data_IF_954028580293
#
_entry.id   IF_954028580293
#
_cell.length_a   1.000
_cell.length_b   1.000
_cell.length_c   1.000
_cell.angle_alpha   90.00
_cell.angle_beta   90.00
_cell.angle_gamma   90.00
#
_symmetry.space_group_name_H-M   'P 1'
#
loop_
_entity.id
_entity.type
_entity.pdbx_description
1 polymer ?
#
# COMPACT_ATOMS: atom_id res chain seq x y z
N UNK A 1 -17.18 -1.55 14.30
CA UNK A 1 -16.59 -1.44 12.82
C UNK A 1 -15.04 -0.46 12.81
N UNK A 2 -14.18 -0.83 13.58
CA UNK A 2 -13.04 0.73 13.72
C UNK A 2 -12.69 1.31 12.66
N UNK A 3 -12.55 2.62 12.36
CA UNK A 3 -11.81 3.46 11.70
C UNK A 3 -10.67 3.14 12.51
N UNK A 4 -9.49 2.74 11.55
CA UNK A 4 -8.32 2.51 12.04
C UNK A 4 -7.45 3.70 11.27
N UNK A 5 -7.54 4.78 12.12
CA UNK A 5 -6.89 5.96 12.12
C UNK A 5 -5.68 6.14 12.42
N UNK A 6 -4.53 6.06 11.75
CA UNK A 6 -3.36 6.41 12.14
C UNK A 6 -2.08 5.26 12.58
N UNK A 7 -2.66 4.20 11.92
CA UNK A 7 -1.24 3.00 12.25
C UNK A 7 -0.10 3.43 11.57
N UNK A 8 1.28 3.58 12.73
CA UNK A 8 2.17 4.18 12.38
C UNK A 8 3.21 3.51 10.72
N UNK A 9 3.87 4.50 10.41
CA UNK A 9 3.63 4.00 8.20
C UNK A 9 5.12 2.90 8.73
N UNK A 10 5.46 2.70 9.08
CA UNK A 10 6.72 1.65 9.18
C UNK A 10 6.40 0.61 9.84
N UNK A 11 5.12 0.71 10.67
CA UNK A 11 4.90 -0.46 10.74
C UNK A 11 3.62 -1.24 10.24
N UNK A 12 3.12 -0.26 9.48
CA UNK A 12 2.49 -0.77 8.31
C UNK A 12 3.47 -1.10 6.91
N UNK A 13 4.22 -0.63 6.72
CA UNK A 13 4.81 -1.49 5.85
C UNK A 13 5.64 -2.70 5.83
N UNK A 14 5.85 -2.53 7.59
CA UNK A 14 6.49 -3.94 7.77
C UNK A 14 5.78 -5.35 7.58
N UNK A 15 4.47 -4.65 8.01
CA UNK A 15 2.91 -5.64 8.07
C UNK A 15 2.61 -6.53 6.33
N UNK A 16 2.98 -5.12 5.88
CA UNK A 16 2.38 -5.32 4.35
C UNK A 16 3.69 -5.56 3.88
N UNK A 17 4.61 -6.06 3.88
CA UNK A 17 5.96 -6.67 3.11
C UNK A 17 5.60 -8.45 4.08
N UNK A 18 5.41 -8.46 5.01
CA UNK A 18 5.30 -10.14 5.61
C UNK A 18 4.16 -10.77 4.49
N UNK A 19 2.79 -10.10 4.75
CA UNK A 19 1.75 -10.52 3.94
C UNK A 19 2.10 -10.77 2.89
N UNK A 20 2.45 -9.86 1.96
CA UNK A 20 3.13 -9.76 0.24
C UNK A 20 4.01 -11.00 0.42
N UNK A 21 5.05 -11.46 1.12
CA UNK A 21 5.75 -12.42 1.31
C UNK A 21 5.08 -13.89 1.26
N UNK A 22 4.02 -13.93 2.06
CA UNK A 22 2.86 -15.10 2.38
C UNK A 22 2.22 -15.44 1.36
N UNK A 23 1.69 -14.08 0.46
CA UNK A 23 0.77 -14.19 -0.02
C UNK A 23 1.15 -14.38 -1.60
N UNK A 24 2.65 -14.40 -1.99
CA UNK A 24 3.26 -14.36 -3.03
C UNK A 24 3.09 -15.70 -4.17
N UNK A 25 2.20 -15.56 -5.02
CA UNK A 25 2.41 -17.09 -6.07
C UNK A 25 3.47 -17.54 -6.42
N UNK A 26 3.68 -18.86 -6.58
CA UNK A 26 5.12 -19.11 -7.15
C UNK A 26 5.02 -18.60 -8.70
N UNK A 27 6.46 -17.99 -9.36
CA UNK A 27 6.86 -18.07 -10.70
C UNK A 27 6.16 -16.12 -10.85
N UNK A 28 5.97 -15.91 -9.78
CA UNK A 28 5.45 -13.87 -9.97
C UNK A 28 6.58 -13.39 -9.14
N UNK A 29 7.40 -12.11 -9.36
CA UNK A 29 7.89 -11.28 -8.76
C UNK A 29 7.23 -10.95 -7.85
N UNK A 30 8.04 -10.47 -6.78
CA UNK A 30 7.61 -9.72 -5.13
C UNK A 30 7.03 -8.54 -5.87
N UNK A 31 7.50 -7.55 -5.76
CA UNK A 31 7.59 -5.97 -6.34
C UNK A 31 6.21 -6.17 -7.49
N UNK A 32 6.18 -7.01 -7.93
CA UNK A 32 4.67 -6.92 -8.83
C UNK A 32 3.64 -7.28 -7.75
N UNK A 33 3.70 -8.09 -6.90
CA UNK A 33 2.21 -8.47 -5.91
C UNK A 33 2.85 -7.01 -4.80
N UNK A 34 3.55 -6.48 -4.43
CA UNK A 34 3.72 -5.64 -3.35
C UNK A 34 2.92 -4.27 -4.23
N UNK A 35 3.30 -4.12 -5.58
CA UNK A 35 2.90 -2.69 -6.30
C UNK A 35 1.24 -2.86 -6.45
N UNK A 36 0.78 -3.97 -6.77
CA UNK A 36 -0.64 -4.44 -6.94
C UNK A 36 -0.86 -4.18 -5.78
N UNK A 37 -0.91 -5.11 -4.53
CA UNK A 37 -1.27 -4.98 -3.59
C UNK A 37 -1.44 -4.17 -2.31
N UNK A 38 -0.09 -3.07 -2.80
CA UNK A 38 -0.05 -1.81 -1.56
C UNK A 38 -1.89 -0.56 -2.01
N UNK A 39 -1.72 -0.34 -2.88
CA UNK A 39 -3.11 0.37 -3.75
C UNK A 39 -4.44 -0.56 -2.94
N UNK A 40 -4.18 -1.22 -2.31
CA UNK A 40 -5.41 -2.07 -1.62
C UNK A 40 -4.99 -1.82 0.01
N UNK A 41 -4.00 -1.78 0.07
CA UNK A 41 -3.59 -1.75 1.77
C UNK A 41 -3.97 0.25 2.39
N UNK A 42 -3.56 0.91 1.20
CA UNK A 42 -4.23 2.39 1.82
C UNK A 42 -5.61 2.97 2.35
N UNK A 43 -5.42 3.40 3.15
CA UNK A 43 -7.01 4.37 3.55
C UNK A 43 -7.57 5.13 2.07
N UNK A 44 -9.06 5.73 2.45
CA UNK A 44 -9.82 6.23 1.18
C UNK A 44 -8.79 7.56 0.91
N UNK A 45 -8.51 8.07 2.35
CA UNK A 45 -7.56 9.56 1.87
C UNK A 45 -6.66 9.45 1.64
N UNK A 46 -5.55 8.72 2.19
CA UNK A 46 -4.23 8.35 1.14
C UNK A 46 -4.36 7.66 0.11
N UNK A 47 -4.94 6.90 -0.79
CA UNK A 47 -5.60 6.92 -1.76
C UNK A 47 -6.07 7.76 -2.55
N UNK A 48 -6.99 8.91 -2.09
CA UNK A 48 -6.98 9.94 -2.85
C UNK A 48 -5.65 11.05 -2.85
N UNK A 49 -4.71 10.94 -2.49
CA UNK A 49 -3.79 11.77 -2.23
C UNK A 49 -2.74 11.30 -3.13
N UNK A 50 -2.78 9.94 -3.31
CA UNK A 50 -1.98 8.68 -4.30
C UNK A 50 -2.23 9.23 -5.20
N UNK A 51 -3.31 9.16 -5.91
CA UNK A 51 -3.88 9.92 -7.49
C UNK A 51 -3.97 11.25 -7.30
N UNK A 52 -3.89 11.90 -6.30
CA UNK A 52 -3.38 13.69 -6.58
C UNK A 52 -2.33 13.96 -6.95
N UNK A 53 -1.15 13.31 -6.01
CA UNK A 53 0.31 13.09 -6.12
C UNK A 53 1.01 13.76 -7.86
N UNK A 54 0.55 13.11 -8.81
CA UNK A 54 1.19 13.47 -10.06
C UNK A 54 0.11 14.96 -10.55
N UNK A 55 -0.93 15.39 -10.12
CA UNK A 55 -1.45 16.90 -10.35
C UNK A 55 -0.93 18.05 -9.28
N UNK A 56 -0.26 17.30 -8.34
CA UNK A 56 0.16 18.37 -7.36
C UNK A 56 2.38 18.85 -7.97
N UNK A 57 2.61 17.38 -8.13
CA UNK A 57 4.02 17.55 -9.00
C UNK A 57 4.26 18.02 -10.05
N UNK A 58 3.68 18.02 -10.72
CA UNK A 58 3.40 18.73 -12.10
C UNK A 58 3.32 20.03 -12.87
N UNK A 59 3.31 21.23 -11.26
CA UNK A 59 3.05 22.70 -10.94
C UNK A 59 4.54 23.35 -10.75
#
# INVERSE_FOLDING_TARGET
MAHEEGKDPHKHLKEFHVVCSIMRPQGIPEDYIKMKAFSFSLDRATKDWLYLQPVLFNT
#
